data_IF_756616704091
#
_entry.id   IF_756616704091
#
_cell.length_a   1.000
_cell.length_b   1.000
_cell.length_c   1.000
_cell.angle_alpha   90.00
_cell.angle_beta   90.00
_cell.angle_gamma   90.00
#
_symmetry.space_group_name_H-M   'P 1'
#
loop_
_entity.id
_entity.type
_entity.pdbx_description
1 polymer ?
#
# COMPACT_ATOMS: atom_id res chain seq x y z
N UNK A 1 17.13 -38.78 78.48
CA UNK A 1 15.75 -38.20 78.05
C UNK A 1 16.26 -37.76 76.47
N UNK A 2 15.65 -38.26 75.33
CA UNK A 2 15.79 -38.65 74.10
C UNK A 2 16.53 -36.77 73.48
N UNK A 3 17.63 -37.04 72.85
CA UNK A 3 17.67 -35.90 71.86
C UNK A 3 18.35 -36.95 70.38
N UNK A 4 17.25 -36.73 69.64
CA UNK A 4 16.89 -37.15 68.38
C UNK A 4 18.12 -36.16 67.31
N UNK A 5 18.46 -36.96 66.31
CA UNK A 5 18.90 -36.50 64.87
C UNK A 5 18.10 -35.34 64.02
N UNK A 6 18.42 -34.25 63.76
CA UNK A 6 17.53 -33.72 62.09
C UNK A 6 19.40 -33.21 61.41
N UNK A 7 19.19 -34.34 60.16
CA UNK A 7 20.02 -33.69 58.94
C UNK A 7 19.32 -32.92 57.88
N UNK A 8 19.78 -31.28 58.02
CA UNK A 8 19.37 -30.73 56.96
C UNK A 8 19.88 -30.88 55.26
N UNK A 9 18.86 -31.69 54.75
CA UNK A 9 18.71 -31.80 52.98
C UNK A 9 18.28 -30.79 52.76
N UNK A 10 19.40 -29.76 51.64
CA UNK A 10 19.37 -28.49 50.65
C UNK A 10 18.97 -29.44 49.48
N UNK A 11 18.03 -28.81 49.22
CA UNK A 11 17.19 -28.97 47.67
C UNK A 11 17.24 -27.63 47.04
N UNK A 12 18.87 -28.09 46.12
CA UNK A 12 18.98 -26.73 45.48
C UNK A 12 17.80 -27.18 44.02
N UNK A 13 16.86 -26.08 44.13
CA UNK A 13 16.03 -25.78 42.64
C UNK A 13 16.44 -25.43 42.02
N UNK A 14 16.93 -26.03 40.47
CA UNK A 14 17.49 -25.43 39.60
C UNK A 14 16.06 -25.06 38.49
N UNK A 15 16.03 -23.73 38.39
CA UNK A 15 15.24 -22.93 37.53
C UNK A 15 15.75 -22.99 36.25
N UNK A 16 15.22 -23.79 35.53
CA UNK A 16 15.91 -23.62 34.34
C UNK A 16 14.80 -22.64 33.66
N UNK A 17 15.70 -21.44 33.13
CA UNK A 17 15.28 -20.21 32.51
C UNK A 17 15.32 -20.57 30.67
N UNK A 18 13.89 -21.15 30.72
CA UNK A 18 14.07 -21.54 28.93
C UNK A 18 13.90 -19.99 28.38
N UNK A 19 15.23 -19.72 27.54
CA UNK A 19 15.56 -18.73 27.14
C UNK A 19 14.27 -18.57 25.75
N UNK A 20 13.57 -17.77 26.46
CA UNK A 20 12.30 -17.29 25.09
C UNK A 20 13.70 -16.52 24.54
N UNK A 21 14.06 -17.16 23.00
CA UNK A 21 14.31 -16.56 22.27
C UNK A 21 13.39 -15.25 21.54
N UNK A 22 13.84 -14.12 22.04
CA UNK A 22 12.94 -12.67 21.35
C UNK A 22 13.38 -12.98 20.03
N UNK A 23 12.23 -12.91 19.24
CA UNK A 23 12.36 -13.08 18.08
C UNK A 23 12.32 -11.19 17.57
N UNK A 24 13.55 -11.33 17.01
CA UNK A 24 13.39 -9.37 16.45
C UNK A 24 12.71 -9.95 15.44
N UNK A 25 11.92 -8.37 15.76
CA UNK A 25 10.89 -8.14 14.84
C UNK A 25 11.34 -8.62 13.07
N UNK A 26 10.77 -8.71 12.55
CA UNK A 26 11.46 -8.62 11.10
C UNK A 26 11.58 -6.89 10.07
N UNK A 27 12.98 -7.24 9.70
CA UNK A 27 12.99 -5.84 8.96
C UNK A 27 13.12 -6.17 7.91
N UNK A 28 12.38 -5.03 7.10
CA UNK A 28 12.32 -5.28 5.38
C UNK A 28 13.41 -4.90 4.57
N UNK A 29 13.70 -5.70 4.02
CA UNK A 29 15.29 -5.42 3.20
C UNK A 29 15.57 -5.58 1.66
N UNK A 30 14.44 -4.75 1.12
CA UNK A 30 14.42 -4.55 -0.40
C UNK A 30 16.09 -4.53 -1.03
N UNK A 31 15.88 -5.30 -2.16
CA UNK A 31 17.46 -5.85 -2.68
C UNK A 31 16.76 -6.10 -4.04
N UNK A 32 17.50 -5.38 -5.14
CA UNK A 32 18.20 -6.28 -6.12
C UNK A 32 18.27 -7.90 -6.32
N UNK A 33 17.98 -8.67 -6.72
CA UNK A 33 18.36 -10.11 -7.11
C UNK A 33 18.19 -10.47 -8.63
N UNK A 34 18.67 -11.15 -8.81
CA UNK A 34 18.87 -11.84 -9.88
C UNK A 34 17.58 -12.79 -10.72
N UNK A 35 17.18 -12.46 -11.50
CA UNK A 35 15.80 -12.94 -11.88
C UNK A 35 16.11 -14.59 -12.23
N UNK A 36 14.73 -15.20 -11.23
CA UNK A 36 14.76 -16.41 -11.12
C UNK A 36 13.59 -16.86 -12.00
N UNK A 37 13.60 -17.83 -12.65
CA UNK A 37 12.71 -18.15 -13.95
C UNK A 37 11.54 -19.48 -13.00
N UNK A 38 10.82 -18.96 -13.26
CA UNK A 38 8.97 -19.12 -12.74
C UNK A 38 8.14 -19.50 -13.50
N UNK A 39 7.11 -20.78 -13.22
CA UNK A 39 6.03 -21.08 -13.85
C UNK A 39 5.42 -21.07 -12.52
N UNK A 40 3.52 -21.25 -13.39
CA UNK A 40 2.75 -21.03 -12.19
C UNK A 40 2.49 -22.87 -11.91
N UNK A 41 2.41 -23.03 -10.42
CA UNK A 41 2.57 -24.40 -9.93
C UNK A 41 1.14 -25.23 -10.43
N UNK A 42 1.69 -26.47 -10.90
CA UNK A 42 0.48 -27.33 -11.83
C UNK A 42 -0.34 -27.69 -11.01
N UNK A 43 -1.73 -28.04 -11.08
CA UNK A 43 -2.83 -28.74 -10.18
C UNK A 43 -1.86 -30.38 -10.52
N UNK A 44 -2.21 -30.80 -8.81
CA UNK A 44 -1.71 -32.46 -8.63
C UNK A 44 -0.49 -31.94 -7.32
N UNK A 45 0.28 -30.80 -7.94
CA UNK A 45 1.84 -30.37 -7.23
C UNK A 45 1.26 -30.33 -5.51
N UNK A 46 2.54 -30.22 -5.25
CA UNK A 46 2.88 -29.91 -3.23
C UNK A 46 2.75 -29.32 -3.58
N UNK A 47 1.91 -28.58 -2.06
CA UNK A 47 2.07 -26.54 -1.56
C UNK A 47 3.64 -26.56 -1.34
N UNK A 48 4.64 -25.63 -2.29
CA UNK A 48 5.75 -25.39 -1.48
C UNK A 48 6.33 -25.08 -0.21
N UNK A 49 6.98 -25.09 0.82
CA UNK A 49 7.14 -24.94 1.77
C UNK A 49 7.86 -23.22 2.25
N UNK A 50 6.90 -22.74 2.87
CA UNK A 50 7.44 -21.43 3.43
C UNK A 50 7.88 -20.88 4.64
N UNK A 51 8.49 -19.44 5.37
CA UNK A 51 8.22 -19.73 6.14
C UNK A 51 8.64 -18.09 6.23
N UNK A 52 7.66 -17.22 6.56
CA UNK A 52 7.56 -15.86 6.02
C UNK A 52 7.12 -14.90 6.98
N UNK A 53 7.28 -13.15 7.30
CA UNK A 53 7.15 -12.68 8.16
C UNK A 53 5.83 -11.91 7.94
N UNK A 54 4.65 -11.84 8.80
CA UNK A 54 3.26 -11.27 8.58
C UNK A 54 3.24 -9.94 9.43
N UNK A 55 2.32 -9.19 8.72
CA UNK A 55 1.83 -7.92 9.12
C UNK A 55 1.33 -7.92 10.16
N UNK A 56 0.77 -8.92 11.11
CA UNK A 56 0.59 -9.13 12.51
C UNK A 56 1.76 -9.31 13.08
N UNK A 57 3.05 -9.43 13.06
CA UNK A 57 4.37 -9.66 13.73
C UNK A 57 5.07 -10.72 13.85
N UNK A 58 3.89 -11.98 13.55
CA UNK A 58 4.78 -13.14 13.60
C UNK A 58 5.35 -13.61 12.49
N UNK A 59 5.59 -14.93 12.24
CA UNK A 59 6.45 -15.23 11.02
C UNK A 59 5.71 -16.76 10.94
N UNK A 60 5.23 -17.17 10.04
CA UNK A 60 3.82 -18.04 9.49
C UNK A 60 5.16 -18.82 8.78
N UNK A 61 4.27 -20.71 8.75
CA UNK A 61 5.17 -21.20 7.73
C UNK A 61 4.00 -22.50 6.96
N UNK A 62 4.36 -23.25 6.00
CA UNK A 62 3.23 -24.23 5.73
C UNK A 62 2.78 -25.21 6.93
N UNK A 63 3.58 -25.45 7.61
CA UNK A 63 3.18 -26.31 8.77
C UNK A 63 2.12 -25.99 9.83
N UNK A 64 1.87 -24.53 10.20
CA UNK A 64 1.03 -23.66 10.63
C UNK A 64 -0.64 -23.58 9.99
N UNK A 65 -0.83 -24.48 9.24
CA UNK A 65 -1.79 -24.55 8.85
C UNK A 65 -2.05 -26.48 8.27
N UNK A 66 -1.51 -26.86 8.69
CA UNK A 66 -1.37 -28.47 8.86
C UNK A 66 -2.08 -29.23 8.98
N UNK A 67 -3.25 -29.10 9.96
CA UNK A 67 -4.49 -29.54 10.40
C UNK A 67 -5.77 -29.00 9.04
N UNK A 68 -5.65 -27.86 8.44
CA UNK A 68 -6.83 -27.50 7.62
C UNK A 68 -7.05 -28.68 7.00
N UNK A 69 -8.50 -29.05 6.73
CA UNK A 69 -8.91 -29.36 5.55
C UNK A 69 -8.75 -29.14 3.62
N UNK A 70 -8.54 -27.51 3.76
CA UNK A 70 -8.33 -26.85 2.41
C UNK A 70 -7.19 -25.85 2.81
N UNK A 71 -6.26 -25.73 2.31
CA UNK A 71 -5.32 -24.14 2.60
C UNK A 71 -5.82 -23.14 1.21
N UNK A 72 -6.02 -22.34 1.42
CA UNK A 72 -6.15 -21.22 0.40
C UNK A 72 -4.85 -20.23 0.47
N UNK A 73 -4.04 -20.49 -0.49
CA UNK A 73 -3.09 -19.40 -0.89
C UNK A 73 -3.03 -18.39 -1.66
N UNK A 74 -3.30 -17.27 -1.64
CA UNK A 74 -3.62 -15.75 -2.08
C UNK A 74 -2.65 -14.99 -2.45
N UNK A 75 -1.99 -14.93 -3.57
CA UNK A 75 -1.11 -14.06 -3.92
C UNK A 75 -1.60 -12.32 -4.15
N UNK A 76 -1.45 -11.30 -3.20
CA UNK A 76 -2.31 -10.40 -3.53
C UNK A 76 -1.17 -9.28 -3.12
N UNK A 77 -1.91 -7.84 -3.05
CA UNK A 77 -0.55 -6.63 -3.21
C UNK A 77 -1.69 -5.37 -2.52
N UNK A 78 -1.25 -4.20 -2.10
CA UNK A 78 -2.01 -3.08 -1.93
C UNK A 78 -2.20 -2.21 -2.51
N UNK A 79 -1.15 -1.78 -3.87
CA UNK A 79 -1.56 -0.96 -4.58
C UNK A 79 -2.37 -1.39 -6.18
N UNK A 80 -3.02 -2.33 -6.15
CA UNK A 80 -3.97 -2.98 -7.08
C UNK A 80 -5.04 -2.84 -7.16
N UNK A 81 -5.81 -2.20 -7.79
CA UNK A 81 -7.67 -2.45 -7.40
C UNK A 81 -8.15 -3.29 -7.54
N UNK A 82 -7.53 -3.68 -8.40
CA UNK A 82 -7.62 -5.42 -8.58
C UNK A 82 -8.26 -6.45 -7.49
N UNK A 83 -6.41 -6.36 -6.59
CA UNK A 83 -6.64 -6.57 -5.36
C UNK A 83 -7.58 -6.48 -4.47
N UNK A 84 -7.36 -4.66 -4.24
CA UNK A 84 -8.08 -4.11 -3.38
C UNK A 84 -9.44 -4.78 -3.52
N UNK A 85 -10.00 -4.91 -4.94
CA UNK A 85 -11.77 -5.31 -4.73
C UNK A 85 -12.08 -6.64 -3.94
N UNK A 86 -10.95 -7.76 -3.99
CA UNK A 86 -11.48 -9.14 -3.45
C UNK A 86 -11.06 -9.03 -1.98
N UNK A 87 -10.62 -7.90 -1.37
CA UNK A 87 -10.24 -7.59 0.36
C UNK A 87 -11.41 -8.00 1.37
N UNK A 88 -12.40 -7.41 0.89
CA UNK A 88 -13.91 -7.92 1.50
C UNK A 88 -14.47 -9.36 1.33
N UNK A 89 -14.13 -9.32 0.12
CA UNK A 89 -14.50 -11.34 0.10
C UNK A 89 -13.47 -11.80 0.55
N UNK A 90 -12.72 -12.09 0.42
CA UNK A 90 -11.78 -13.14 1.13
C UNK A 90 -12.24 -13.03 2.88
N UNK A 91 -11.82 -11.96 2.99
CA UNK A 91 -12.68 -11.79 4.71
C UNK A 91 -13.78 -12.67 5.10
N UNK A 92 -15.10 -11.99 4.36
CA UNK A 92 -16.01 -12.87 4.03
C UNK A 92 -16.18 -14.27 4.39
N UNK A 93 -15.37 -15.01 2.99
CA UNK A 93 -15.12 -16.33 3.15
C UNK A 93 -14.33 -16.93 3.78
N UNK A 94 -13.43 -16.55 4.46
CA UNK A 94 -12.45 -16.72 5.30
C UNK A 94 -13.52 -16.93 6.91
N UNK A 95 -14.55 -15.95 7.18
CA UNK A 95 -15.27 -16.15 8.00
C UNK A 95 -16.47 -17.70 7.87
N UNK A 96 -16.79 -17.40 6.22
CA UNK A 96 -17.96 -18.73 5.94
C UNK A 96 -17.71 -20.38 5.99
N UNK A 97 -15.33 -20.55 5.72
CA UNK A 97 -15.30 -21.81 5.57
C UNK A 97 -14.17 -21.71 6.76
N UNK A 98 -14.57 -21.00 7.63
CA UNK A 98 -13.02 -21.42 8.97
C UNK A 98 -13.72 -22.48 9.77
N UNK A 99 -14.89 -22.85 9.94
CA UNK A 99 -15.71 -23.15 11.15
C UNK A 99 -15.61 -24.46 10.22
N UNK A 100 -16.12 -25.09 9.16
CA UNK A 100 -15.46 -25.77 8.25
C UNK A 100 -14.39 -26.43 7.62
N UNK A 101 -13.45 -26.25 8.25
CA UNK A 101 -11.67 -26.44 8.87
C UNK A 101 -10.93 -25.68 7.60
N UNK A 102 -11.30 -25.02 6.74
CA UNK A 102 -10.71 -24.12 5.49
C UNK A 102 -9.59 -22.89 6.41
N UNK A 103 -8.32 -23.00 5.69
CA UNK A 103 -7.76 -21.63 6.31
C UNK A 103 -7.32 -21.24 4.86
N UNK A 104 -7.11 -19.77 5.23
CA UNK A 104 -6.68 -18.70 4.52
C UNK A 104 -5.05 -18.06 4.78
N UNK A 105 -4.72 -17.62 3.73
CA UNK A 105 -3.40 -17.22 3.92
C UNK A 105 -2.72 -16.08 2.72
N UNK A 106 -2.71 -14.82 3.03
CA UNK A 106 -2.23 -14.07 1.59
C UNK A 106 -1.04 -13.77 1.79
N UNK A 107 0.13 -13.89 0.67
CA UNK A 107 0.93 -13.38 0.03
C UNK A 107 1.41 -12.26 -0.62
N UNK A 108 2.17 -11.03 0.08
CA UNK A 108 2.22 -10.20 -1.08
C UNK A 108 3.83 -10.73 -1.93
N UNK A 109 4.05 -10.91 -3.22
CA UNK A 109 5.06 -11.02 -3.81
C UNK A 109 5.72 -10.03 -4.26
N UNK A 110 5.51 -8.57 -3.89
CA UNK A 110 5.68 -7.33 -4.21
C UNK A 110 6.77 -7.21 -3.95
N UNK A 111 8.14 -6.82 -4.57
CA UNK A 111 9.13 -5.65 -4.08
C UNK A 111 8.53 -4.08 -3.91
N UNK A 112 9.34 -3.21 -3.46
CA UNK A 112 9.39 -2.11 -3.36
C UNK A 112 9.93 -1.16 -3.73
N UNK A 113 11.18 -2.11 -4.44
CA UNK A 113 12.33 -2.17 -5.52
C UNK A 113 11.67 -1.82 -6.99
N UNK A 114 10.66 -2.40 -7.57
CA UNK A 114 9.94 -2.32 -8.63
C UNK A 114 8.76 -1.61 -8.58
N UNK A 115 8.48 -1.12 -7.63
CA UNK A 115 7.28 -0.72 -7.38
C UNK A 115 7.23 1.00 -8.26
N UNK A 116 6.29 1.39 -8.93
CA UNK A 116 6.38 2.80 -9.21
C UNK A 116 5.41 3.25 -8.89
N UNK A 117 5.50 4.82 -8.33
CA UNK A 117 4.79 5.51 -7.80
C UNK A 117 3.33 5.97 -8.45
N UNK A 118 3.74 6.10 -10.34
CA UNK A 118 3.09 6.10 -11.32
C UNK A 118 1.96 4.42 -11.53
N UNK A 119 2.31 3.60 -10.59
CA UNK A 119 1.17 2.24 -10.69
C UNK A 119 0.91 2.41 -9.42
N UNK A 120 0.52 3.66 -8.96
CA UNK A 120 -0.01 3.45 -7.05
C UNK A 120 -0.94 4.61 -7.34
N UNK A 121 -2.09 4.93 -8.61
CA UNK A 121 -2.94 5.89 -8.65
C UNK A 121 -3.99 5.28 -8.24
N UNK A 122 -4.20 4.24 -8.22
CA UNK A 122 -5.65 3.61 -7.17
C UNK A 122 -5.05 3.22 -5.30
N UNK A 123 -4.46 3.56 -4.69
CA UNK A 123 -4.11 3.02 -3.67
C UNK A 123 -3.49 4.78 -2.63
N UNK A 124 -3.78 4.21 -1.65
CA UNK A 124 -2.91 5.46 -0.31
C UNK A 124 -1.84 4.69 -0.05
N UNK A 125 -1.65 3.55 -0.78
CA UNK A 125 -0.26 2.70 0.08
C UNK A 125 0.67 1.95 -1.10
N UNK A 126 1.62 1.50 -0.64
CA UNK A 126 2.85 1.13 -1.43
C UNK A 126 2.74 -0.82 -1.09
N UNK A 127 3.41 -1.22 -1.40
CA UNK A 127 3.89 -2.29 -1.18
C UNK A 127 4.80 -3.16 0.04
N UNK A 128 5.08 -2.08 0.93
CA UNK A 128 6.08 -2.27 1.79
C UNK A 128 5.73 -2.94 2.96
N UNK A 129 6.20 -2.95 4.23
CA UNK A 129 6.26 -4.29 4.98
C UNK A 129 4.94 -3.54 6.55
N UNK A 130 5.41 -2.59 6.13
CA UNK A 130 5.04 -1.45 6.73
C UNK A 130 3.61 -0.64 6.54
N UNK A 131 2.99 -0.51 5.55
CA UNK A 131 1.89 -0.37 4.78
C UNK A 131 1.00 -1.57 4.38
N UNK A 132 1.45 -2.68 4.55
CA UNK A 132 1.03 -4.09 4.71
C UNK A 132 0.16 -4.26 6.00
N UNK A 133 0.84 -3.59 7.18
CA UNK A 133 0.37 -3.23 9.06
C UNK A 133 -0.75 -2.70 8.84
N UNK A 134 -0.69 -1.46 8.18
CA UNK A 134 -1.84 -0.13 7.79
C UNK A 134 -2.98 -1.23 7.14
N UNK A 135 -2.49 -1.80 6.10
CA UNK A 135 -3.71 -2.46 5.35
C UNK A 135 -4.70 -3.62 6.08
N UNK A 136 -3.91 -4.21 6.59
CA UNK A 136 -4.33 -5.68 7.72
C UNK A 136 -5.35 -4.69 8.76
N UNK A 137 -4.97 -3.61 9.05
CA UNK A 137 -5.56 -2.68 10.53
C UNK A 137 -6.98 -2.44 9.62
N UNK A 138 -6.93 -1.57 8.44
CA UNK A 138 -7.76 -1.27 7.94
C UNK A 138 -8.88 -1.95 7.65
N UNK A 139 -8.80 -2.84 6.68
CA UNK A 139 -9.31 -4.03 6.50
C UNK A 139 -10.01 -5.23 7.31
N UNK A 140 -9.56 -5.02 8.28
CA UNK A 140 -9.77 -6.34 9.38
C UNK A 140 -9.54 -7.28 9.06
N UNK A 141 -8.56 -8.04 8.43
CA UNK A 141 -7.84 -9.11 7.97
C UNK A 141 -8.01 -10.25 9.34
N UNK A 142 -8.91 -11.18 8.77
CA UNK A 142 -8.77 -12.19 9.62
C UNK A 142 -7.82 -13.41 9.56
N UNK A 143 -7.07 -13.25 8.75
CA UNK A 143 -6.63 -14.00 8.37
C UNK A 143 -4.83 -13.62 7.63
N UNK A 144 -3.69 -14.20 7.94
CA UNK A 144 -2.42 -14.00 7.82
C UNK A 144 -1.81 -13.12 6.48
N UNK A 145 -1.49 -12.19 6.51
CA UNK A 145 -0.73 -11.69 5.65
C UNK A 145 0.85 -11.49 5.52
N UNK A 146 1.56 -12.27 4.44
CA UNK A 146 2.84 -12.66 4.72
C UNK A 146 3.79 -11.82 3.88
N UNK A 147 5.07 -11.63 3.40
CA UNK A 147 5.84 -10.45 2.63
C UNK A 147 6.68 -11.67 2.26
N UNK A 148 6.73 -11.54 0.87
CA UNK A 148 8.09 -11.86 0.02
C UNK A 148 8.74 -11.23 -0.58
N UNK A 149 8.24 -10.09 -0.55
CA UNK A 149 9.10 -9.09 -1.84
C UNK A 149 10.34 -8.77 -1.37
N UNK A 150 11.29 -9.30 -0.65
CA UNK A 150 12.50 -8.94 -0.43
C UNK A 150 13.26 -9.76 -1.92
N UNK A 151 12.82 -11.13 -1.27
CA UNK A 151 13.59 -12.25 -2.09
C UNK A 151 13.33 -12.80 -3.06
N UNK A 152 12.05 -12.87 -3.07
CA UNK A 152 10.70 -13.79 -4.28
C UNK A 152 10.72 -15.59 -3.86
N UNK A 153 11.47 -15.57 -2.59
CA UNK A 153 11.97 -17.35 -2.92
C UNK A 153 10.56 -17.90 -2.81
N UNK A 154 9.59 -17.87 -1.84
CA UNK A 154 8.48 -18.20 -1.97
C UNK A 154 7.87 -18.65 -3.24
N UNK A 155 7.42 -16.82 -3.73
CA UNK A 155 6.62 -16.46 -5.05
C UNK A 155 6.86 -17.46 -5.88
N UNK A 156 8.50 -17.19 -6.27
CA UNK A 156 9.08 -17.69 -7.65
C UNK A 156 8.53 -19.76 -7.93
N UNK A 157 8.47 -20.27 -6.36
CA UNK A 157 7.82 -21.71 -6.41
C UNK A 157 6.41 -22.25 -6.56
N UNK A 158 5.47 -20.58 -6.48
CA UNK A 158 4.28 -20.79 -6.90
C UNK A 158 4.04 -20.33 -7.90
N UNK A 159 4.49 -19.17 -8.64
CA UNK A 159 4.61 -18.87 -9.97
C UNK A 159 3.30 -17.94 -9.91
N UNK A 160 2.88 -17.14 -9.73
CA UNK A 160 1.81 -15.81 -9.39
C UNK A 160 2.06 -15.32 -10.62
N UNK A 161 0.95 -15.40 -11.05
CA UNK A 161 1.22 -14.40 -12.98
C UNK A 161 0.41 -12.57 -12.65
N UNK A 162 -0.30 -12.75 -11.75
CA UNK A 162 -1.26 -11.53 -11.37
C UNK A 162 -1.57 -11.68 -9.58
N UNK A 163 -1.59 -10.43 -9.79
CA UNK A 163 -2.24 -10.07 -7.98
C UNK A 163 -3.94 -9.33 -8.45
N UNK A 164 -4.68 -10.24 -7.78
CA UNK A 164 -4.75 -11.22 -6.60
C UNK A 164 -4.90 -12.76 -8.22
N UNK A 165 -4.35 -13.65 -7.36
CA UNK A 165 -3.60 -15.26 -8.27
C UNK A 165 -4.05 -16.03 -6.85
N UNK A 166 -5.24 -17.07 -6.75
CA UNK A 166 -5.44 -17.44 -5.25
C UNK A 166 -4.99 -19.84 -6.20
N UNK A 167 -3.98 -19.89 -5.11
CA UNK A 167 -3.77 -21.57 -4.86
C UNK A 167 -5.01 -22.01 -4.06
N UNK A 168 -5.38 -23.48 -4.03
CA UNK A 168 -5.97 -24.37 -2.97
C UNK A 168 -5.83 -26.04 -3.15
N UNK A 169 -5.04 -26.12 -2.09
CA UNK A 169 -4.39 -27.26 -1.51
C UNK A 169 -5.51 -28.36 -0.69
N UNK A 170 -5.73 -29.29 -1.03
CA UNK A 170 -6.38 -30.30 -0.34
C UNK A 170 -5.68 -30.46 1.41
N UNK A 171 -6.55 -31.47 1.87
CA UNK A 171 -5.53 -31.77 2.78
C UNK A 171 -4.51 -32.74 3.18
N UNK A 172 -4.01 -32.86 2.08
CA UNK A 172 -2.93 -34.15 1.65
C UNK A 172 -1.77 -32.75 1.07
N UNK A 173 -2.18 -31.75 1.06
CA UNK A 173 -1.56 -29.96 0.39
C UNK A 173 -1.66 -30.69 -1.02
N UNK A 174 -2.06 -31.22 -1.59
CA UNK A 174 -2.21 -31.42 -2.94
C UNK A 174 -2.96 -30.11 -3.96
N UNK A 175 -2.25 -29.48 -4.65
CA UNK A 175 -2.83 -28.07 -5.43
C UNK A 175 -4.46 -28.36 -6.15
N UNK A 176 -4.77 -28.77 -6.30
CA UNK A 176 -6.54 -28.97 -6.64
C UNK A 176 -7.19 -27.70 -7.31
N UNK A 177 -7.15 -26.23 -6.93
CA UNK A 177 -7.38 -25.53 -7.75
C UNK A 177 -6.53 -24.32 -8.23
N UNK A 178 -6.55 -23.62 -8.28
CA UNK A 178 -5.78 -22.21 -9.14
C UNK A 178 -6.36 -21.59 -10.13
N UNK A 179 -6.03 -19.97 -9.73
CA UNK A 179 -6.88 -19.11 -11.18
C UNK A 179 -7.38 -17.80 -9.82
N UNK A 180 -8.80 -17.20 -10.04
CA UNK A 180 -9.75 -16.36 -10.18
C UNK A 180 -10.43 -16.51 -9.02
N UNK A 181 -10.65 -15.73 -8.09
CA UNK A 181 -11.46 -15.94 -6.97
C UNK A 181 -13.19 -16.10 -7.31
N UNK A 182 -13.42 -14.85 -8.16
CA UNK A 182 -14.80 -15.19 -8.85
C UNK A 182 -14.59 -14.17 -10.20
N UNK A 183 -15.24 -13.92 -11.49
CA UNK A 183 -15.63 -13.78 -12.32
C UNK A 183 -15.74 -11.71 -12.44
N UNK A 184 -15.58 -11.32 -11.63
CA UNK A 184 -16.06 -9.81 -11.55
C UNK A 184 -15.00 -8.95 -10.33
N UNK A 185 -14.63 -7.87 -10.73
CA UNK A 185 -13.48 -7.49 -10.38
C UNK A 185 -13.92 -5.94 -9.63
N UNK A 186 -15.30 -5.75 -9.92
CA UNK A 186 -16.16 -4.40 -9.41
C UNK A 186 -16.67 -5.34 -7.62
N UNK A 187 -16.43 -3.91 -6.86
CA UNK A 187 -16.94 -4.56 -5.22
C UNK A 187 -18.36 -4.25 -5.15
N UNK A 188 -19.10 -5.93 -4.54
CA UNK A 188 -20.35 -6.16 -4.32
C UNK A 188 -21.01 -6.28 -6.03
N UNK A 189 -20.32 -6.67 -6.70
CA UNK A 189 -21.09 -7.55 -7.91
C UNK A 189 -20.50 -9.01 -7.93
N UNK A 190 -19.92 -9.49 -7.01
CA UNK A 190 -19.77 -10.68 -7.04
C UNK A 190 -19.65 -11.26 -5.73
N UNK A 191 -19.63 -12.36 -5.46
CA UNK A 191 -18.90 -13.24 -3.37
C UNK A 191 -17.94 -14.47 -3.65
N UNK A 192 -17.01 -14.32 -4.95
CA UNK A 192 -15.86 -15.55 -4.34
C UNK A 192 -16.24 -16.64 -5.19
N UNK A 193 -17.37 -16.63 -6.05
CA UNK A 193 -18.26 -17.98 -6.47
C UNK A 193 -17.08 -19.55 -7.24
N UNK A 194 -16.26 -19.11 -8.12
CA UNK A 194 -15.50 -19.49 -8.56
C UNK A 194 -14.67 -20.36 -7.27
N UNK A 195 -13.99 -19.54 -6.54
CA UNK A 195 -13.20 -20.03 -5.16
C UNK A 195 -14.18 -20.79 -4.42
N UNK A 196 -15.30 -20.39 -3.97
CA UNK A 196 -16.30 -20.80 -2.92
C UNK A 196 -16.80 -22.50 -3.09
N UNK A 197 -16.91 -22.49 -5.20
CA UNK A 197 -17.20 -23.46 -5.26
C UNK A 197 -15.99 -24.70 -5.86
N UNK A 198 -14.70 -24.05 -5.85
CA UNK A 198 -13.62 -25.01 -5.73
C UNK A 198 -13.70 -25.49 -4.17
N UNK A 199 -13.55 -24.85 -2.91
CA UNK A 199 -13.63 -25.23 -1.32
C UNK A 199 -14.91 -26.32 -1.60
N UNK A 200 -16.08 -25.96 -1.83
CA UNK A 200 -17.48 -27.14 -1.39
C UNK A 200 -16.90 -28.35 -2.15
N UNK A 201 -16.36 -28.41 -3.41
CA UNK A 201 -15.98 -29.88 -4.23
C UNK A 201 -14.75 -30.20 -3.10
N UNK A 202 -13.49 -29.79 -2.89
CA UNK A 202 -12.23 -30.21 -2.21
C UNK A 202 -12.94 -31.01 -0.37
N UNK A 203 -14.07 -29.82 -0.11
CA UNK A 203 -14.63 -30.48 1.56
C UNK A 203 -15.45 -31.50 1.68
N UNK A 204 -15.73 -31.35 0.25
CA UNK A 204 -16.55 -32.92 -0.44
C UNK A 204 -15.72 -34.26 -0.60
N UNK A 205 -14.51 -33.95 -0.83
CA UNK A 205 -13.72 -34.95 -1.81
C UNK A 205 -14.04 -35.28 -2.95
N UNK A 206 -14.20 -34.02 -3.94
CA UNK A 206 -14.42 -34.33 -5.30
C UNK A 206 -13.39 -33.02 -5.37
N UNK A 207 -13.02 -33.52 -6.84
CA UNK A 207 -12.32 -32.58 -7.79
C UNK A 207 -13.46 -31.36 -7.85
N UNK A 208 -12.57 -30.18 -8.07
CA UNK A 208 -12.83 -29.00 -8.78
C UNK A 208 -13.26 -28.95 -9.94
N UNK A 209 -14.14 -28.25 -10.62
CA UNK A 209 -15.03 -28.29 -11.82
C UNK A 209 -14.96 -26.80 -12.36
N UNK A 210 -14.50 -26.15 -12.86
CA UNK A 210 -12.90 -26.07 -13.31
C UNK A 210 -11.87 -26.11 -12.39
N UNK A 211 -10.41 -27.01 -13.03
CA UNK A 211 -9.19 -26.34 -11.92
C UNK A 211 -8.85 -25.73 -12.39
N UNK A 212 -8.66 -24.96 -12.99
CA UNK A 212 -8.14 -24.22 -13.43
C UNK A 212 -8.89 -22.84 -13.94
N UNK A 213 -9.09 -21.78 -13.38
CA UNK A 213 -9.58 -20.44 -14.25
C UNK A 213 -8.34 -19.89 -14.53
N UNK A 214 -8.62 -18.47 -15.56
CA UNK A 214 -7.65 -17.32 -16.05
C UNK A 214 -7.83 -16.34 -15.03
N UNK A 215 -7.22 -16.19 -14.47
CA UNK A 215 -6.33 -14.56 -13.76
C UNK A 215 -6.63 -13.27 -14.55
N UNK A 216 -7.25 -12.36 -14.03
CA UNK A 216 -7.01 -11.04 -14.06
C UNK A 216 -6.49 -9.99 -12.89
N UNK A 217 -5.69 -8.98 -12.92
CA UNK A 217 -4.92 -8.05 -12.51
C UNK A 217 -3.45 -7.76 -12.68
N UNK A 218 -3.34 -6.62 -11.97
CA UNK A 218 -1.82 -6.42 -11.72
C UNK A 218 -0.16 -7.47 -11.91
N UNK A 219 0.67 -7.20 -12.61
CA UNK A 219 1.61 -8.10 -12.33
C UNK A 219 2.16 -7.91 -11.14
N UNK A 220 2.70 -9.32 -10.99
CA UNK A 220 3.88 -9.35 -9.53
C UNK A 220 4.97 -8.30 -9.36
N UNK A 221 5.39 -7.39 -8.76
CA UNK A 221 6.19 -6.64 -8.93
C UNK A 221 7.97 -7.23 -8.51
N UNK A 222 8.40 -7.98 -9.16
CA UNK A 222 9.68 -8.75 -8.85
C UNK A 222 10.87 -7.78 -9.04
N UNK A 223 11.33 -7.85 -8.07
CA UNK A 223 12.70 -7.09 -8.00
C UNK A 223 13.83 -6.89 -8.99
N UNK A 224 13.63 -7.83 -9.55
CA UNK A 224 14.54 -7.84 -11.29
C UNK A 224 14.00 -7.19 -12.35
N UNK A 225 12.59 -6.78 -12.61
CA UNK A 225 11.80 -5.45 -13.27
C UNK A 225 12.23 -4.27 -12.62
N UNK A 226 12.99 -3.61 -12.41
CA UNK A 226 13.19 -2.29 -12.33
C UNK A 226 13.69 -1.64 -13.34
N UNK A 227 13.90 -1.91 -14.51
CA UNK A 227 14.85 -0.91 -15.66
C UNK A 227 13.84 0.15 -15.83
N UNK A 228 12.49 -0.03 -15.80
CA UNK A 228 11.81 1.11 -15.75
C UNK A 228 11.70 2.61 -14.92
N UNK A 229 12.28 2.30 -13.42
CA UNK A 229 12.28 2.88 -12.38
C UNK A 229 13.49 4.15 -12.81
N UNK A 230 14.47 3.90 -13.72
CA UNK A 230 15.83 4.70 -13.61
C UNK A 230 15.06 5.58 -14.80
N UNK A 231 14.32 4.92 -15.88
CA UNK A 231 14.21 5.63 -16.86
C UNK A 231 12.79 6.63 -16.76
N UNK A 232 11.98 6.43 -15.68
CA UNK A 232 11.01 7.17 -15.08
C UNK A 232 11.28 8.33 -14.27
N UNK A 233 12.29 7.90 -13.23
CA UNK A 233 12.92 9.00 -12.25
C UNK A 233 13.83 10.45 -13.32
N UNK A 234 14.47 9.25 -14.56
CA UNK A 234 15.18 10.56 -14.99
C UNK A 234 14.27 11.51 -16.10
N UNK A 235 13.23 10.64 -16.50
CA UNK A 235 12.33 11.45 -17.14
C UNK A 235 11.55 12.31 -16.00
N UNK A 236 11.08 12.00 -15.22
CA UNK A 236 10.48 13.52 -14.61
C UNK A 236 11.27 14.18 -13.67
N UNK A 237 12.90 13.68 -13.44
CA UNK A 237 13.80 14.92 -12.95
C UNK A 237 13.78 15.82 -14.06
N UNK A 238 14.01 15.36 -15.73
CA UNK A 238 14.16 16.19 -16.93
C UNK A 238 13.36 17.31 -17.19
N UNK A 239 11.88 16.98 -16.36
CA UNK A 239 10.67 18.07 -16.59
C UNK A 239 11.17 19.49 -16.08
N UNK A 240 10.80 20.61 -16.67
CA UNK A 240 10.94 21.67 -17.00
C UNK A 240 10.29 21.86 -15.19
N UNK A 241 11.73 22.81 -14.90
CA UNK A 241 11.05 23.26 -13.11
C UNK A 241 10.34 25.00 -13.73
N UNK A 242 9.52 25.33 -13.34
CA UNK A 242 9.72 26.54 -13.50
C UNK A 242 8.90 27.21 -12.62
N UNK A 243 8.86 28.70 -11.93
CA UNK A 243 8.02 28.91 -10.97
C UNK A 243 7.42 30.69 -11.63
N UNK A 244 5.66 30.54 -11.59
CA UNK A 244 5.15 31.76 -12.74
C UNK A 244 4.79 32.39 -11.10
N UNK A 245 4.22 34.12 -11.71
CA UNK A 245 3.71 34.75 -10.81
C UNK A 245 2.18 34.43 -10.59
N UNK A 246 1.45 34.54 -9.48
CA UNK A 246 0.22 34.85 -9.32
C UNK A 246 -0.53 35.95 -8.62
N UNK A 247 -0.99 36.71 -9.25
CA UNK A 247 -1.67 37.86 -8.12
C UNK A 247 -3.10 36.64 -7.21
N UNK A 248 -3.82 38.28 -6.64
CA UNK A 248 -4.84 37.78 -5.95
C UNK A 248 -5.98 37.26 -6.76
N UNK A 249 -5.98 38.01 -8.35
CA UNK A 249 -7.22 37.61 -9.20
C UNK A 249 -6.77 36.22 -9.62
N UNK A 250 -5.51 35.73 -9.48
CA UNK A 250 -4.95 34.44 -10.35
C UNK A 250 -5.29 33.33 -9.01
N UNK A 251 -5.11 33.55 -8.17
CA UNK A 251 -5.38 32.75 -6.81
C UNK A 251 -6.59 32.48 -6.52
N UNK A 252 -7.81 33.64 -6.68
CA UNK A 252 -9.46 33.39 -6.57
C UNK A 252 -9.92 32.56 -7.84
N UNK A 253 -9.29 32.78 -9.13
CA UNK A 253 -9.91 32.07 -10.43
C UNK A 253 -8.78 30.18 -10.15
N UNK A 254 -7.49 29.79 -9.58
CA UNK A 254 -7.19 28.93 -9.21
C UNK A 254 -8.17 28.21 -8.16
N UNK A 255 -8.88 28.79 -6.88
CA UNK A 255 -9.17 28.38 -5.99
C UNK A 255 -10.93 27.87 -6.47
N UNK A 256 -11.36 28.75 -7.40
CA UNK A 256 -12.66 28.03 -7.93
C UNK A 256 -12.63 27.23 -8.95
N UNK A 257 -11.66 26.74 -8.88
CA UNK A 257 -10.98 25.16 -9.81
C UNK A 257 -11.96 24.88 -11.10
N UNK A 258 -12.22 25.54 -12.15
CA UNK A 258 -12.70 25.56 -13.31
C UNK A 258 -12.40 24.65 -13.78
N UNK A 259 -11.56 23.22 -13.77
CA UNK A 259 -11.45 22.27 -14.07
C UNK A 259 -12.68 20.97 -13.67
N UNK A 260 -12.01 19.65 -13.99
CA UNK A 260 -12.51 18.34 -13.82
C UNK A 260 -11.79 18.23 -12.75
N UNK A 261 -10.58 18.54 -12.96
CA UNK A 261 -9.57 17.45 -11.75
C UNK A 261 -9.84 17.82 -10.36
N UNK A 262 -9.50 16.88 -9.40
CA UNK A 262 -9.44 17.21 -7.83
C UNK A 262 -7.61 17.89 -7.75
N UNK A 263 -8.11 19.41 -7.02
CA UNK A 263 -7.03 20.06 -7.23
C UNK A 263 -6.47 20.07 -5.53
N UNK A 264 -5.46 19.66 -5.81
CA UNK A 264 -4.76 19.93 -4.42
C UNK A 264 -3.62 21.09 -3.91
N UNK A 265 -4.19 22.33 -3.68
CA UNK A 265 -2.64 23.26 -3.48
C UNK A 265 -2.53 23.07 -2.24
N UNK A 266 -0.87 23.48 -2.18
CA UNK A 266 -0.14 23.61 -1.08
C UNK A 266 0.74 25.42 -0.84
N UNK A 267 0.86 26.34 0.18
CA UNK A 267 1.32 27.61 0.12
C UNK A 267 2.04 27.19 1.16
N UNK A 268 3.41 27.73 1.18
CA UNK A 268 4.94 26.93 1.61
C UNK A 268 5.68 28.19 1.50
N UNK A 269 6.83 28.45 2.13
CA UNK A 269 8.14 29.00 1.87
C UNK A 269 9.29 28.75 2.21
N UNK A 270 10.26 29.27 1.61
CA UNK A 270 11.51 28.85 1.49
C UNK A 270 12.06 28.72 3.10
N UNK A 271 11.85 29.79 4.12
CA UNK A 271 12.39 29.84 5.50
C UNK A 271 11.22 29.09 5.95
N UNK A 272 9.65 28.13 5.88
CA UNK A 272 9.34 27.63 6.61
C UNK A 272 9.94 25.93 6.43
N UNK A 273 10.52 25.66 7.70
CA UNK A 273 11.18 24.21 8.00
C UNK A 273 10.13 23.24 7.70
N UNK A 274 8.62 22.82 8.76
CA UNK A 274 7.90 22.12 8.05
C UNK A 274 7.68 21.96 6.83
N UNK A 275 7.39 22.94 5.94
CA UNK A 275 6.82 22.95 4.68
C UNK A 275 8.08 22.73 3.58
N UNK A 276 8.96 22.72 4.04
CA UNK A 276 10.29 21.95 3.16
C UNK A 276 10.39 20.78 3.31
N UNK A 277 10.10 20.12 4.92
CA UNK A 277 10.23 18.39 5.23
C UNK A 277 9.50 17.89 4.92
N UNK A 278 7.88 18.34 4.27
CA UNK A 278 6.55 17.73 3.92
C UNK A 278 6.58 17.70 2.04
N UNK A 279 7.11 18.73 1.65
CA UNK A 279 7.42 19.45 0.22
C UNK A 279 7.42 18.15 -0.41
N UNK A 280 8.19 16.56 -0.30
CA UNK A 280 8.14 15.65 -1.28
C UNK A 280 7.03 14.65 -1.22
N UNK A 281 6.17 14.59 0.15
CA UNK A 281 4.61 14.42 -0.15
C UNK A 281 3.74 14.50 -1.10
N UNK A 282 3.71 15.85 -1.30
CA UNK A 282 2.76 16.47 -2.46
C UNK A 282 3.88 16.33 -3.90
N UNK A 283 4.78 15.67 -4.14
CA UNK A 283 5.45 15.22 -5.57
C UNK A 283 5.01 13.91 -5.42
N UNK A 284 5.20 12.86 -4.17
CA UNK A 284 4.70 11.47 -4.42
C UNK A 284 3.19 11.53 -4.96
N UNK A 285 2.40 12.14 -4.03
CA UNK A 285 0.74 12.38 -4.54
C UNK A 285 0.63 12.92 -6.12
N UNK A 286 1.53 14.08 -6.75
CA UNK A 286 1.36 14.18 -7.93
C UNK A 286 1.29 13.03 -8.70
N UNK A 287 2.80 12.17 -8.50
CA UNK A 287 3.62 11.19 -9.09
C UNK A 287 2.38 9.91 -9.38
N UNK A 288 1.56 9.95 -7.74
CA UNK A 288 0.57 8.77 -8.38
C UNK A 288 -0.55 8.95 -8.44
N UNK A 289 -1.46 10.10 -8.58
CA UNK A 289 -2.54 10.34 -8.88
C UNK A 289 -2.77 11.11 -10.28
N UNK A 290 -1.45 11.93 -10.84
CA UNK A 290 -1.64 12.94 -11.65
C UNK A 290 -2.00 12.60 -13.13
N UNK A 291 -1.62 11.33 -13.79
CA UNK A 291 -2.34 10.81 -14.47
C UNK A 291 -4.00 9.73 -14.43
N UNK A 292 -4.35 10.51 -13.41
CA UNK A 292 -5.85 10.90 -13.17
C UNK A 292 -6.70 11.78 -13.47
N UNK A 293 -8.11 12.31 -12.97
CA UNK A 293 -8.35 13.97 -12.90
C UNK A 293 -8.04 14.45 -11.20
N UNK A 294 -6.58 14.89 -11.37
CA UNK A 294 -5.67 14.93 -10.06
C UNK A 294 -4.66 16.32 -10.48
N UNK A 295 -4.77 17.02 -9.84
CA UNK A 295 -3.37 17.62 -9.87
C UNK A 295 -3.01 18.61 -8.56
N UNK A 296 -1.86 18.96 -8.18
CA UNK A 296 -1.14 19.47 -7.47
C UNK A 296 -0.53 21.00 -7.68
N UNK A 297 -0.72 21.62 -7.02
CA UNK A 297 -0.24 23.00 -7.42
C UNK A 297 0.23 23.84 -6.25
N UNK A 298 1.81 24.03 -6.27
CA UNK A 298 2.48 24.61 -5.17
C UNK A 298 2.50 26.24 -5.25
N UNK A 299 2.08 27.24 -4.09
CA UNK A 299 1.86 28.40 -4.09
C UNK A 299 3.06 28.72 -2.71
N UNK A 300 4.21 29.63 -3.52
CA UNK A 300 5.36 29.85 -2.49
C UNK A 300 4.66 31.64 -2.02
N UNK A 301 4.48 31.38 -0.69
CA UNK A 301 4.52 32.91 -0.11
C UNK A 301 5.77 33.86 0.32
N UNK A 302 6.77 33.35 -0.37
CA UNK A 302 8.07 34.18 -0.53
C UNK A 302 7.91 35.39 -0.99
N UNK A 303 8.18 36.54 -0.74
CA UNK A 303 8.64 37.58 -1.02
C UNK A 303 9.33 37.92 -2.61
N UNK A 304 8.53 38.17 -3.67
CA UNK A 304 8.87 38.42 -5.09
C UNK A 304 10.68 38.02 -5.03
N UNK A 305 11.48 38.99 -4.80
CA UNK A 305 12.97 39.32 -4.86
C UNK A 305 13.57 37.64 -4.62
N UNK A 306 12.83 36.86 -3.55
CA UNK A 306 13.21 35.52 -3.60
C UNK A 306 12.67 34.01 -4.18
N UNK A 307 12.08 34.82 -5.88
CA UNK A 307 11.63 33.89 -6.30
C UNK A 307 12.65 32.87 -6.84
N UNK A 308 13.96 33.54 -7.15
CA UNK A 308 14.78 32.33 -7.31
C UNK A 308 15.31 31.46 -6.48
N UNK A 309 15.12 31.76 -5.20
CA UNK A 309 15.57 30.63 -4.08
C UNK A 309 14.42 30.06 -3.76
N UNK A 310 13.09 30.70 -4.49
CA UNK A 310 11.91 29.26 -4.15
C UNK A 310 12.04 28.43 -5.52
N UNK A 311 12.28 28.85 -6.71
CA UNK A 311 12.84 28.14 -8.06
C UNK A 311 14.08 27.13 -7.84
N UNK A 312 15.28 27.66 -6.81
CA UNK A 312 16.34 26.63 -6.45
C UNK A 312 15.72 25.36 -5.35
N UNK A 313 14.82 25.93 -4.32
CA UNK A 313 13.93 24.54 -3.73
C UNK A 313 13.67 24.02 -4.51
N UNK A 314 12.33 24.40 -5.25
CA UNK A 314 11.85 23.60 -6.14
C UNK A 314 12.45 22.37 -7.39
N UNK A 315 13.24 22.90 -7.55
CA UNK A 315 14.42 22.23 -8.35
C UNK A 315 15.39 20.78 -7.52
N UNK A 316 15.52 21.42 -6.45
CA UNK A 316 16.07 20.54 -5.53
C UNK A 316 15.10 19.39 -5.15
N UNK A 317 13.60 19.82 -5.06
CA UNK A 317 12.67 18.76 -4.92
C UNK A 317 12.18 17.95 -5.62
N UNK A 318 12.30 18.46 -7.18
CA UNK A 318 12.00 17.77 -8.16
C UNK A 318 10.59 18.67 -8.43
N UNK A 319 10.17 19.56 -8.32
CA UNK A 319 9.12 19.97 -8.13
C UNK A 319 8.36 20.17 -9.59
N UNK A 320 8.14 19.09 -10.24
CA UNK A 320 8.11 19.77 -11.85
C UNK A 320 6.41 19.43 -11.77
N UNK A 321 5.33 19.99 -11.10
CA UNK A 321 4.46 20.70 -11.16
C UNK A 321 4.16 21.93 -11.71
N UNK A 322 2.55 22.61 -11.46
CA UNK A 322 2.35 23.84 -11.82
C UNK A 322 2.57 24.35 -10.17
N UNK A 323 3.90 25.58 -10.29
CA UNK A 323 4.58 26.06 -9.38
C UNK A 323 4.41 27.61 -9.47
N UNK A 324 3.75 28.56 -8.54
CA UNK A 324 3.52 29.59 -8.34
C UNK A 324 4.54 30.46 -7.05
N UNK A 325 4.60 31.72 -7.59
CA UNK A 325 4.82 32.91 -6.10
C UNK A 325 3.89 33.88 -6.21
N UNK A 326 3.57 34.49 -4.86
CA UNK A 326 2.72 35.07 -4.96
C UNK A 326 3.40 36.66 -5.30
N UNK A 327 2.63 37.21 -5.97
CA UNK A 327 2.88 38.90 -6.70
C UNK A 327 2.06 40.07 -6.22
N UNK A 328 1.40 39.76 -5.21
CA UNK A 328 0.64 40.78 -4.27
C UNK A 328 1.31 41.49 -3.87
N UNK A 329 0.52 42.29 -3.30
CA UNK A 329 1.45 44.04 -2.22
C UNK A 329 2.07 42.88 -1.02
N UNK A 330 1.28 42.07 -0.30
CA UNK A 330 1.92 41.43 1.03
C UNK A 330 1.29 40.25 1.21
N UNK A 331 1.97 39.76 2.36
CA UNK A 331 1.29 38.32 2.71
C UNK A 331 -0.11 38.31 3.40
N UNK A 332 -0.40 39.13 3.58
CA UNK A 332 -1.89 39.32 4.19
C UNK A 332 -3.08 39.33 3.23
N UNK A 333 -2.30 39.93 2.09
CA UNK A 333 -3.62 39.48 0.72
C UNK A 333 -3.44 37.95 0.07
N UNK A 334 -2.13 37.13 -0.22
CA UNK A 334 -2.55 36.15 0.18
C UNK A 334 -3.17 35.34 1.28
N UNK A 335 -3.41 36.22 2.33
CA UNK A 335 -4.35 35.13 2.86
C UNK A 335 -5.65 34.96 2.76
N UNK A 336 -5.84 36.01 2.67
CA UNK A 336 -7.36 36.65 1.92
C UNK A 336 -7.77 35.95 0.89
N UNK A 337 -6.83 36.17 -0.25
CA UNK A 337 -7.29 35.75 -1.59
C UNK A 337 -6.86 33.96 -1.37
N UNK A 338 -6.14 33.43 -0.31
CA UNK A 338 -6.56 31.53 -0.29
C UNK A 338 -7.54 31.33 0.82
N UNK A 339 -7.59 31.85 1.44
CA UNK A 339 -8.69 31.20 2.81
C UNK A 339 -9.34 33.22 3.64
N UNK A 340 -10.01 33.45 3.95
CA UNK A 340 -9.87 34.59 5.04
C UNK A 340 -10.28 34.01 6.43
N UNK A 341 -10.83 32.78 6.57
CA UNK A 341 -10.62 32.16 7.28
C UNK A 341 -9.14 31.35 8.14
N UNK A 342 -8.21 31.22 7.54
CA UNK A 342 -6.52 30.84 7.88
C UNK A 342 -5.95 32.46 8.03
N UNK A 343 -5.31 32.08 9.40
CA UNK A 343 -4.50 33.06 10.04
C UNK A 343 -3.20 33.50 9.58
N UNK A 344 -2.58 32.91 8.54
CA UNK A 344 -0.97 32.49 7.66
C UNK A 344 -0.05 31.97 8.16
N UNK A 345 -0.42 31.30 9.20
CA UNK A 345 0.55 30.14 9.38
C UNK A 345 0.55 29.32 8.47
N UNK A 346 2.29 29.26 8.13
CA UNK A 346 2.56 28.20 6.79
C UNK A 346 3.01 26.54 7.54
N UNK A 347 2.39 25.50 6.75
CA UNK A 347 2.41 25.47 6.14
C UNK A 347 0.80 25.25 5.57
N UNK A 348 0.30 25.83 4.83
CA UNK A 348 -1.68 25.54 4.80
C UNK A 348 -1.79 24.77 3.06
N UNK A 349 -2.68 23.74 3.32
CA UNK A 349 -2.71 22.66 2.67
C UNK A 349 -4.59 22.76 2.05
N UNK A 350 -4.97 22.77 1.07
CA UNK A 350 -6.24 22.75 0.28
C UNK A 350 -6.28 21.48 -0.41
N UNK A 351 -7.45 20.58 -0.29
CA UNK A 351 -8.02 20.27 -1.04
C UNK A 351 -9.51 20.71 -1.83
N UNK A 352 -9.55 20.46 -2.80
CA UNK A 352 -10.82 21.73 -3.68
C UNK A 352 -11.67 20.48 -5.41
N UNK A 353 -12.53 20.54 -4.89
CA UNK A 353 -12.90 19.53 -5.88
C UNK A 353 -13.59 20.76 -6.78
N UNK A 354 -13.96 20.28 -8.88
CA UNK A 354 -14.45 21.04 -9.19
C UNK A 354 -15.47 21.92 -8.88
N UNK A 355 -15.25 23.44 -9.25
CA UNK A 355 -16.16 24.28 -9.27
C UNK A 355 -15.70 25.19 -7.89
N UNK A 356 -14.60 24.52 -7.03
CA UNK A 356 -14.68 25.29 -5.88
C UNK A 356 -14.88 25.22 -4.81
N UNK A 357 -15.19 23.53 -4.11
CA UNK A 357 -15.42 23.20 -3.41
C UNK A 357 -14.71 22.76 -2.45
N UNK A 358 -13.89 23.49 -1.46
CA UNK A 358 -13.02 23.05 -0.63
C UNK A 358 -13.71 21.81 0.45
N UNK A 359 -13.12 20.55 0.00
CA UNK A 359 -13.55 19.32 1.23
C UNK A 359 -11.92 19.36 2.01
N UNK A 360 -11.33 19.49 1.95
CA UNK A 360 -9.88 19.32 2.96
C UNK A 360 -9.34 20.97 3.05
N UNK A 361 -8.77 20.90 4.32
CA UNK A 361 -7.73 21.95 4.91
C UNK A 361 -7.27 22.21 5.90
N UNK A 362 -5.80 21.94 5.59
CA UNK A 362 -5.15 21.98 7.19
C UNK A 362 -3.97 23.28 7.34
N UNK A 363 -3.95 23.90 8.44
CA UNK A 363 -2.99 24.42 8.92
C UNK A 363 -1.91 23.66 9.41
N UNK A 364 -0.59 23.96 9.69
CA UNK A 364 0.41 22.90 10.23
C UNK A 364 0.24 21.93 8.91
N UNK A 365 1.40 20.94 9.07
CA UNK A 365 1.84 19.52 8.55
C UNK A 365 1.02 18.35 8.64
N UNK A 366 0.72 18.28 6.86
CA UNK A 366 -0.02 16.91 6.40
C UNK A 366 0.13 16.00 6.91
N UNK A 367 -1.00 15.14 7.17
CA UNK A 367 -0.82 13.42 7.77
C UNK A 367 -0.86 12.98 6.19
N UNK A 368 0.21 12.48 5.53
CA UNK A 368 0.02 12.13 4.07
C UNK A 368 -0.89 10.99 3.57
N UNK A 369 -0.80 9.94 4.45
CA UNK A 369 -1.79 9.03 4.67
C UNK A 369 -2.98 9.39 4.50
N UNK A 370 -3.48 9.94 5.74
CA UNK A 370 -4.99 10.80 5.60
C UNK A 370 -5.56 11.62 4.37
N UNK A 371 -4.46 12.32 3.98
CA UNK A 371 -4.62 13.28 2.66
C UNK A 371 -4.93 12.19 1.35
N UNK A 372 -4.08 11.04 1.26
CA UNK A 372 -3.70 9.77 0.56
C UNK A 372 -5.28 9.00 0.22
N UNK A 373 -5.79 8.82 1.63
CA UNK A 373 -6.94 8.39 1.38
C UNK A 373 -8.12 9.17 0.79
N UNK A 374 -8.14 10.57 1.53
CA UNK A 374 -8.91 11.10 1.63
C UNK A 374 -9.21 11.20 -0.52
N UNK A 375 -7.92 11.41 -1.26
CA UNK A 375 -8.07 11.36 -2.63
C UNK A 375 -8.70 10.30 -3.31
N UNK A 376 -7.95 9.21 -2.74
CA UNK A 376 -8.49 7.77 -3.67
C UNK A 376 -9.81 7.48 -3.42
N UNK A 377 -10.28 7.76 -2.00
CA UNK A 377 -12.13 7.47 -1.57
C UNK A 377 -13.06 8.98 -2.29
N UNK A 378 -11.96 9.53 -2.96
CA UNK A 378 -13.00 10.78 -3.81
C UNK A 378 -13.91 10.03 -5.03
N UNK A 379 -14.62 10.43 -5.13
CA UNK A 379 -15.43 9.81 -6.39
C UNK A 379 -14.84 9.92 -7.48
N UNK A 380 -13.90 10.80 -7.89
CA UNK A 380 -13.32 11.38 -8.98
C UNK A 380 -12.04 10.59 -9.04
N UNK A 381 -11.21 9.93 -8.32
CA UNK A 381 -9.96 9.06 -8.28
C UNK A 381 -10.68 7.52 -8.55
N UNK A 382 -11.20 7.48 -6.72
CA UNK A 382 -11.99 5.98 -6.77
C UNK A 382 -10.58 5.22 -6.60
N UNK A 383 -10.72 3.69 -5.73
CA UNK A 383 -10.21 2.84 -5.23
C UNK A 383 -9.90 1.96 -6.38
N UNK A 384 -11.11 1.99 -7.06
CA UNK A 384 -11.60 0.70 -7.72
C UNK A 384 -11.58 1.20 -9.59
N UNK A 385 -11.69 0.32 -10.53
CA UNK A 385 -12.13 0.70 -12.26
C UNK A 385 -13.41 0.88 -11.66
#
# INVERSE_FOLDING_TARGET
MKRSFLSIFLLLFVVSAAVVGQNKPFKQRPQAVAEIPHETLAIGAKAPNFKLPAADGKWYSLKDFAQAKALVVVFSCNHCPTAQAYEDRLVALTNDYKAKGVAVVAISPNSPVSLLLEECGYTDLNDDFEAMKVRVKDKKYNFPYLYDGDTHAVSVKYGPTTTPHVFVFDNKQTLQYQGRIDASEKPNTANAEDLRAALDAILAGKTPNPQITKVFGCSTKWAWKDEWKDKIQKDWDAKPIAVQEIDETGIKKLLANPTKKLLLVNVWATWCGPCVIEYPEFIQMQRMYGERDFEFVSISADQLKNKEKALNLLKKKSSAVQNYIFSGKDSYTLIEAIDPAWNGALPYTLLIEPNGKVIYKTQGSIKPLTLRKLIVEHPLIGRYF
#
